data_IF_038582188534
#
_entry.id   IF_038582188534
#
_cell.length_a   1.000
_cell.length_b   1.000
_cell.length_c   1.000
_cell.angle_alpha   90.00
_cell.angle_beta   90.00
_cell.angle_gamma   90.00
#
_symmetry.space_group_name_H-M   'P 1'
#
loop_
_entity.id
_entity.type
_entity.pdbx_description
1 polymer ?
#
# COMPACT_ATOMS: atom_id res chain seq x y z
N UNK A 1 6.37 29.30 -14.13
CA UNK A 1 6.30 27.71 -14.42
C UNK A 1 4.60 27.23 -12.92
N UNK A 2 3.69 27.61 -13.59
CA UNK A 2 2.33 27.29 -12.39
C UNK A 2 2.66 25.45 -11.81
N UNK A 3 2.16 25.27 -10.83
CA UNK A 3 2.00 23.43 -10.72
C UNK A 3 1.13 23.18 -9.99
N UNK A 4 0.31 22.35 -11.09
CA UNK A 4 -0.79 21.63 -10.56
C UNK A 4 -0.97 20.28 -10.06
N UNK A 5 -2.01 19.38 -9.52
CA UNK A 5 -1.62 17.79 -9.47
C UNK A 5 -3.27 17.21 -9.68
N UNK A 6 -2.73 16.34 -10.43
CA UNK A 6 -4.26 16.15 -11.22
C UNK A 6 -4.57 14.52 -10.68
N UNK A 7 -5.84 14.89 -9.66
CA UNK A 7 -6.57 14.00 -8.64
C UNK A 7 -6.58 14.48 -7.47
N UNK A 8 -7.20 14.31 -6.99
CA UNK A 8 -7.44 14.66 -5.32
C UNK A 8 -7.64 13.53 -4.24
N UNK A 9 -7.17 12.90 -3.75
CA UNK A 9 -7.53 11.42 -3.06
C UNK A 9 -5.78 11.24 -2.66
N UNK A 10 -5.22 9.96 -2.09
CA UNK A 10 -4.64 10.05 -1.28
C UNK A 10 -3.25 9.68 -2.32
N UNK A 11 -3.55 9.19 -3.40
CA UNK A 11 -2.13 9.23 -4.28
C UNK A 11 -1.63 10.52 -4.47
N UNK A 12 -2.95 11.55 -4.88
CA UNK A 12 -2.72 13.35 -5.01
C UNK A 12 -1.89 14.25 -3.48
N UNK A 13 -2.39 13.39 -2.69
CA UNK A 13 -1.87 14.09 -1.41
C UNK A 13 -0.86 13.78 -1.33
N UNK A 14 -0.30 12.33 -1.17
CA UNK A 14 1.06 11.66 -1.13
C UNK A 14 2.25 12.55 -2.42
N UNK A 15 1.55 12.37 -3.60
CA UNK A 15 2.51 13.18 -4.56
C UNK A 15 2.58 14.61 -3.80
N UNK A 16 1.53 15.52 -3.67
CA UNK A 16 1.31 16.95 -3.32
C UNK A 16 2.92 16.73 -1.92
N UNK A 17 2.43 15.88 -1.05
CA UNK A 17 3.61 16.46 0.07
C UNK A 17 5.10 15.78 -0.19
N UNK A 18 5.11 14.83 -1.18
CA UNK A 18 6.29 14.29 -1.05
C UNK A 18 6.94 15.80 -2.30
N UNK A 19 6.05 16.14 -3.53
CA UNK A 19 6.70 17.25 -4.07
C UNK A 19 7.25 18.26 -3.41
N UNK A 20 6.38 18.70 -2.05
CA UNK A 20 6.37 19.84 -1.79
C UNK A 20 7.57 19.91 -0.93
N UNK A 21 7.80 18.97 -0.19
CA UNK A 21 9.44 18.74 0.54
C UNK A 21 10.54 18.36 -0.36
N UNK A 22 10.33 17.88 -1.70
CA UNK A 22 11.20 18.00 -2.16
C UNK A 22 11.72 19.32 -3.55
N UNK A 23 11.07 19.95 -3.64
CA UNK A 23 10.94 21.13 -4.21
C UNK A 23 9.91 22.25 -3.04
N UNK A 24 10.99 22.77 -2.32
CA UNK A 24 10.53 23.80 -1.39
C UNK A 24 10.08 25.15 -1.96
N UNK A 25 10.75 25.39 -3.00
CA UNK A 25 10.62 26.31 -3.84
C UNK A 25 9.61 26.74 -5.12
N UNK A 26 8.85 25.56 -5.63
CA UNK A 26 7.85 24.93 -5.92
C UNK A 26 6.68 25.21 -4.91
N UNK A 27 5.74 26.45 -5.44
CA UNK A 27 4.23 26.05 -5.16
C UNK A 27 3.04 25.16 -5.48
N UNK A 28 2.80 24.07 -5.09
CA UNK A 28 1.42 23.69 -5.80
C UNK A 28 0.13 24.38 -5.69
N UNK A 29 -0.69 24.55 -6.85
CA UNK A 29 -1.52 25.52 -6.80
C UNK A 29 -2.86 25.78 -6.16
N UNK A 30 -3.26 24.38 -7.30
CA UNK A 30 -4.50 23.76 -6.41
C UNK A 30 -4.73 21.97 -7.01
N UNK A 31 -5.36 21.38 -6.70
CA UNK A 31 -5.89 20.15 -7.08
C UNK A 31 -6.52 20.16 -8.42
N UNK A 32 -6.32 19.41 -9.31
CA UNK A 32 -7.30 19.31 -10.64
C UNK A 32 -8.27 17.58 -10.65
N UNK A 33 -9.31 17.66 -10.83
CA UNK A 33 -10.48 16.42 -11.27
C UNK A 33 -11.07 16.72 -12.28
N UNK A 34 -11.83 15.73 -12.77
CA UNK A 34 -12.83 15.72 -14.08
C UNK A 34 -13.88 16.46 -13.71
N UNK A 35 -14.47 15.93 -12.53
CA UNK A 35 -15.28 16.73 -12.08
C UNK A 35 -15.06 16.80 -10.28
N UNK A 36 -16.30 17.28 -9.78
CA UNK A 36 -16.25 17.33 -8.58
C UNK A 36 -17.25 16.61 -8.07
N UNK A 37 -17.75 15.47 -8.80
CA UNK A 37 -18.53 14.32 -8.24
C UNK A 37 -17.52 13.30 -7.24
N UNK A 38 -17.53 12.79 -6.05
CA UNK A 38 -16.82 12.28 -5.69
C UNK A 38 -15.71 12.58 -4.94
N UNK A 39 -15.29 13.96 -5.18
CA UNK A 39 -13.85 14.78 -4.77
C UNK A 39 -14.73 15.41 -3.74
N UNK A 40 -13.29 16.02 -2.69
CA UNK A 40 -13.90 16.99 -1.71
C UNK A 40 -13.41 18.32 -2.25
N UNK A 41 -13.72 19.79 -2.21
CA UNK A 41 -13.97 20.68 -2.52
C UNK A 41 -12.22 21.54 -1.92
N UNK A 42 -11.48 20.88 -1.01
CA UNK A 42 -10.07 21.24 -0.86
C UNK A 42 -9.41 19.93 -0.28
N UNK A 43 -8.15 20.03 -0.45
CA UNK A 43 -7.37 18.85 -0.37
C UNK A 43 -6.09 19.86 0.31
N UNK A 44 -5.12 19.60 1.33
CA UNK A 44 -4.23 20.28 1.85
C UNK A 44 -4.07 21.46 1.69
N UNK A 45 -5.53 22.37 2.47
CA UNK A 45 -5.86 23.16 2.60
C UNK A 45 -5.89 24.32 0.92
N UNK A 46 -5.60 23.68 -0.16
CA UNK A 46 -5.83 24.06 -1.30
C UNK A 46 -6.99 23.62 -2.12
N UNK A 47 -7.75 24.72 -3.34
CA UNK A 47 -8.85 24.18 -3.76
C UNK A 47 -8.54 23.67 -4.31
N UNK A 48 -9.95 21.88 -5.05
CA UNK A 48 -9.90 21.11 -5.90
C UNK A 48 -10.74 21.90 -7.12
N UNK A 49 -10.49 21.70 -8.03
CA UNK A 49 -11.22 22.28 -9.22
C UNK A 49 -11.43 21.52 -10.10
N UNK A 50 -12.54 21.51 -11.38
CA UNK A 50 -12.57 20.58 -12.24
C UNK A 50 -11.77 21.28 -13.49
N UNK A 51 -11.22 20.47 -14.34
CA UNK A 51 -10.34 20.94 -15.50
C UNK A 51 -10.88 21.72 -16.11
N UNK A 52 -12.30 21.17 -16.74
CA UNK A 52 -12.86 22.33 -17.56
C UNK A 52 -12.97 23.73 -17.08
N UNK A 53 -13.36 24.53 -15.60
CA UNK A 53 -13.13 25.72 -15.12
C UNK A 53 -11.98 26.49 -15.28
N UNK A 54 -10.98 25.23 -15.22
CA UNK A 54 -9.70 25.84 -14.66
C UNK A 54 -8.92 25.79 -16.11
N UNK A 55 -9.32 24.74 -17.30
CA UNK A 55 -8.79 25.12 -18.28
C UNK A 55 -9.03 26.44 -19.20
N UNK A 56 -10.60 26.96 -18.90
CA UNK A 56 -10.96 28.07 -19.55
C UNK A 56 -10.46 29.35 -19.08
N UNK A 57 -10.35 29.52 -17.47
CA UNK A 57 -9.04 30.72 -17.29
C UNK A 57 -7.96 30.79 -16.95
N UNK A 58 -7.26 29.74 -17.78
CA UNK A 58 -5.86 29.27 -17.84
C UNK A 58 -5.36 30.20 -19.10
N UNK A 59 -4.39 31.23 -18.89
CA UNK A 59 -4.05 32.37 -19.97
C UNK A 59 -3.43 31.89 -20.32
N UNK A 60 -1.92 31.31 -20.59
CA UNK A 60 -1.06 30.20 -20.73
C UNK A 60 -0.97 28.72 -20.16
N UNK A 61 -1.37 27.71 -20.79
CA UNK A 61 -1.31 26.47 -20.56
C UNK A 61 0.13 26.20 -20.77
N UNK A 62 0.93 26.90 -21.61
CA UNK A 62 2.44 26.08 -21.68
C UNK A 62 3.23 26.49 -20.58
N UNK A 63 3.13 27.32 -19.44
CA UNK A 63 3.37 27.51 -18.23
C UNK A 63 2.89 26.72 -16.65
N UNK A 64 2.21 25.94 -17.83
CA UNK A 64 1.65 25.31 -16.49
C UNK A 64 2.20 23.56 -16.68
N UNK A 65 2.99 23.54 -15.49
CA UNK A 65 3.35 21.77 -15.00
C UNK A 65 2.29 21.18 -14.46
N UNK A 66 1.33 19.84 -14.79
CA UNK A 66 0.61 19.50 -14.25
C UNK A 66 0.49 17.97 -13.92
N UNK A 67 1.07 17.44 -12.79
CA UNK A 67 1.68 15.90 -11.93
C UNK A 67 0.72 15.13 -12.08
N UNK A 68 -0.06 14.17 -12.59
CA UNK A 68 -1.32 13.38 -12.79
C UNK A 68 -1.22 12.00 -11.64
N UNK A 69 -1.33 12.06 -10.47
CA UNK A 69 -1.29 11.56 -9.32
C UNK A 69 -2.53 10.60 -9.04
N UNK A 70 -2.92 10.09 -9.60
CA UNK A 70 -4.15 9.07 -9.88
C UNK A 70 -4.03 7.42 -9.87
N UNK A 71 -4.51 6.51 -9.88
CA UNK A 71 -4.33 5.02 -10.15
C UNK A 71 -3.83 5.18 -11.69
N UNK A 72 -3.02 4.50 -11.61
CA UNK A 72 -2.40 3.97 -13.09
C UNK A 72 -3.11 3.65 -14.34
N UNK A 73 -4.13 3.09 -14.01
CA UNK A 73 -5.21 2.49 -14.65
C UNK A 73 -6.33 3.61 -15.57
N UNK A 74 -5.81 4.54 -14.91
CA UNK A 74 -6.66 5.76 -15.36
C UNK A 74 -5.74 7.33 -16.00
N UNK A 75 -4.73 7.29 -15.32
CA UNK A 75 -3.69 8.23 -16.18
C UNK A 75 -3.98 8.21 -17.83
N UNK A 76 -3.92 7.00 -18.55
CA UNK A 76 -3.88 7.35 -19.92
C UNK A 76 -4.64 8.19 -20.64
N UNK A 77 -6.07 8.31 -20.25
CA UNK A 77 -7.55 8.70 -20.53
C UNK A 77 -7.16 9.87 -20.30
N UNK A 78 -6.95 10.46 -18.78
CA UNK A 78 -6.76 12.11 -18.30
C UNK A 78 -5.45 12.43 -19.10
N UNK A 79 -4.48 11.70 -19.38
CA UNK A 79 -3.34 12.87 -19.90
C UNK A 79 -3.77 12.80 -21.62
N UNK A 80 -4.68 11.79 -22.32
CA UNK A 80 -5.28 12.48 -23.27
C UNK A 80 -6.36 13.34 -23.42
N UNK A 81 -6.99 13.89 -21.79
CA UNK A 81 -8.12 15.04 -22.42
C UNK A 81 -7.49 16.26 -21.72
N UNK A 82 -6.18 15.74 -20.82
CA UNK A 82 -5.26 17.18 -20.90
C UNK A 82 -4.62 17.97 -22.37
N UNK A 83 -3.85 16.76 -22.74
CA UNK A 83 -3.52 17.03 -24.28
C UNK A 83 -4.90 17.99 -24.97
N UNK A 84 -6.06 17.03 -25.04
CA UNK A 84 -7.05 17.59 -25.65
C UNK A 84 -7.55 19.16 -25.26
N UNK A 85 -7.14 18.72 -23.81
CA UNK A 85 -7.16 20.78 -23.10
C UNK A 85 -6.68 21.93 -23.49
N UNK A 86 -5.29 21.53 -23.83
CA UNK A 86 -4.57 22.35 -24.26
C UNK A 86 -3.27 22.33 -23.68
N UNK A 87 -2.87 21.40 -22.75
CA UNK A 87 -1.63 21.34 -21.68
C UNK A 87 -1.05 20.98 -22.40
N UNK A 88 0.46 20.53 -22.25
CA UNK A 88 1.51 19.86 -22.87
C UNK A 88 2.75 19.43 -21.50
N UNK A 89 2.75 20.30 -20.87
CA UNK A 89 3.79 19.77 -19.90
C UNK A 89 3.07 19.28 -18.90
N UNK A 90 3.15 17.46 -18.61
CA UNK A 90 1.90 16.76 -18.32
C UNK A 90 3.08 15.65 -18.12
N UNK A 91 3.65 15.48 -16.58
CA UNK A 91 4.35 14.35 -15.71
C UNK A 91 3.29 13.04 -15.26
N UNK A 92 3.26 12.14 -15.68
CA UNK A 92 2.27 11.02 -15.36
C UNK A 92 3.20 10.71 -13.75
N UNK A 93 2.67 10.22 -12.83
CA UNK A 93 3.19 9.83 -11.66
C UNK A 93 2.91 8.31 -11.32
N UNK A 94 3.59 8.00 -12.74
CA UNK A 94 3.74 6.29 -12.11
C UNK A 94 4.70 6.00 -10.98
N UNK A 95 4.82 4.43 -10.68
CA UNK A 95 5.61 4.20 -9.75
C UNK A 95 6.64 4.36 -9.52
N UNK A 96 7.42 4.35 -10.67
CA UNK A 96 8.70 5.28 -10.73
C UNK A 96 8.84 6.63 -10.42
N UNK A 97 7.89 7.47 -10.53
CA UNK A 97 8.05 8.74 -10.53
C UNK A 97 7.22 9.28 -8.75
N UNK A 98 6.58 8.42 -8.74
CA UNK A 98 6.47 8.75 -6.94
C UNK A 98 7.26 7.96 -6.28
N UNK A 99 7.67 6.99 -6.22
CA UNK A 99 9.07 6.22 -5.44
C UNK A 99 10.40 6.73 -5.72
N UNK A 100 10.80 7.55 -6.60
CA UNK A 100 11.58 8.91 -6.63
C UNK A 100 11.35 9.92 -5.75
N UNK A 101 10.20 10.49 -6.04
CA UNK A 101 9.90 11.76 -5.26
C UNK A 101 9.94 11.45 -3.64
N UNK A 102 9.09 10.13 -3.42
CA UNK A 102 9.02 9.46 -2.13
C UNK A 102 10.55 9.64 -1.08
N UNK A 103 11.71 8.90 -2.12
CA UNK A 103 12.96 8.96 -1.78
C UNK A 103 13.75 10.49 -1.41
N UNK A 104 13.76 11.09 -2.28
CA UNK A 104 13.89 12.36 -2.03
C UNK A 104 13.33 13.19 -1.06
N UNK A 105 11.99 13.20 -0.44
CA UNK A 105 11.96 13.34 1.03
C UNK A 105 11.78 13.18 1.76
N UNK A 106 12.03 11.77 2.01
CA UNK A 106 13.17 10.86 3.00
C UNK A 106 13.85 11.47 3.38
N UNK A 107 14.61 11.28 2.33
CA UNK A 107 16.48 12.01 2.32
C UNK A 107 16.28 13.70 3.40
N UNK A 108 15.60 14.20 3.15
CA UNK A 108 15.37 15.69 3.48
C UNK A 108 14.83 15.93 5.19
N UNK A 109 14.60 14.38 5.18
CA UNK A 109 14.05 14.37 7.14
C UNK A 109 13.19 14.68 7.49
N UNK A 110 12.11 14.90 6.35
CA UNK A 110 10.96 15.03 6.68
C UNK A 110 9.63 13.78 6.04
N UNK A 111 8.99 12.92 7.27
CA UNK A 111 8.63 11.29 6.67
C UNK A 111 8.98 10.42 7.42
N UNK A 112 9.40 9.30 6.48
CA UNK A 112 9.75 8.00 7.05
C UNK A 112 11.08 7.82 6.36
N UNK A 113 11.60 6.58 7.52
CA UNK A 113 13.24 5.62 6.49
C UNK A 113 13.23 5.54 5.81
N UNK A 114 13.82 5.38 5.26
CA UNK A 114 13.54 4.82 3.50
C UNK A 114 14.84 3.48 3.75
N UNK A 115 14.81 2.53 2.97
CA UNK A 115 15.93 1.43 2.69
C UNK A 115 16.58 1.83 2.21
N UNK A 116 16.87 3.21 1.54
CA UNK A 116 18.24 4.00 0.08
C UNK A 116 19.01 4.63 0.65
N UNK A 117 18.43 5.12 2.45
CA UNK A 117 19.54 5.83 2.71
C UNK A 117 20.67 5.28 3.71
N UNK A 118 20.78 3.67 3.78
CA UNK A 118 21.65 2.77 4.03
C UNK A 118 22.70 2.48 3.31
N UNK A 119 24.02 2.24 3.96
CA UNK A 119 24.94 1.90 3.20
C UNK A 119 25.12 0.65 2.85
N UNK A 120 25.26 0.03 1.34
CA UNK A 120 24.96 -1.56 1.11
C UNK A 120 26.18 -2.13 1.35
N UNK A 121 25.59 -3.45 2.20
CA UNK A 121 27.08 -4.39 2.20
C UNK A 121 27.45 -5.38 1.26
N UNK A 122 28.14 -6.17 1.45
CA UNK A 122 28.56 -6.81 0.37
C UNK A 122 28.03 -8.69 0.03
N UNK A 123 27.13 -8.46 1.16
CA UNK A 123 25.70 -10.05 1.69
C UNK A 123 24.30 -10.04 1.03
N UNK A 124 23.72 -10.75 0.37
CA UNK A 124 22.82 -10.86 -0.13
C UNK A 124 22.29 -11.40 1.62
N UNK A 125 20.87 -11.19 1.90
CA UNK A 125 20.10 -12.24 2.63
C UNK A 125 19.47 -13.16 2.40
N UNK A 126 19.00 -14.50 3.03
CA UNK A 126 18.10 -14.96 2.22
C UNK A 126 16.41 -14.32 2.36
N UNK A 127 15.86 -14.99 0.88
CA UNK A 127 14.78 -14.31 1.39
C UNK A 127 13.53 -14.98 0.39
N UNK A 128 12.15 -14.71 1.03
CA UNK A 128 10.94 -15.86 0.45
C UNK A 128 10.04 -14.67 0.36
N UNK A 129 9.51 -14.28 -0.61
CA UNK A 129 8.37 -13.31 -0.74
C UNK A 129 7.34 -13.85 -1.12
N UNK A 130 6.18 -14.32 -1.23
CA UNK A 130 4.90 -15.03 -1.56
C UNK A 130 4.13 -13.94 -2.14
N UNK A 131 3.89 -14.43 -3.25
CA UNK A 131 3.14 -13.59 -4.35
C UNK A 131 1.74 -14.20 -4.41
N UNK A 132 0.83 -13.45 -4.19
CA UNK A 132 -0.48 -13.91 -3.93
C UNK A 132 -0.73 -13.66 -5.66
N UNK A 133 -1.34 -14.76 -5.74
CA UNK A 133 -2.11 -14.96 -7.68
C UNK A 133 -3.35 -15.24 -7.42
N UNK A 134 -4.08 -14.66 -8.18
CA UNK A 134 -5.85 -15.51 -8.30
C UNK A 134 -6.35 -15.75 -9.86
N UNK A 135 -7.41 -16.55 -9.68
CA UNK A 135 -7.83 -16.90 -11.55
C UNK A 135 -8.24 -15.42 -11.77
N UNK A 136 -8.84 -14.39 -10.69
CA UNK A 136 -9.43 -13.05 -10.84
C UNK A 136 -8.11 -12.30 -11.57
N UNK A 137 -7.11 -12.59 -11.57
CA UNK A 137 -5.99 -11.42 -12.04
C UNK A 137 -6.15 -11.27 -13.13
N UNK A 138 -6.22 -10.13 -13.70
CA UNK A 138 -6.34 -9.42 -14.83
C UNK A 138 -4.75 -9.78 -15.53
N UNK A 139 -5.04 -10.00 -16.49
CA UNK A 139 -3.96 -9.87 -18.08
C UNK A 139 -2.35 -8.71 -17.91
N UNK A 140 -1.27 -8.47 -17.04
CA UNK A 140 -0.38 -7.27 -17.22
C UNK A 140 -0.58 -6.78 -18.59
N UNK A 141 -0.52 -5.14 -18.76
CA UNK A 141 -0.15 -5.12 -20.12
C UNK A 141 1.55 -5.10 -20.56
N UNK A 142 2.46 -5.11 -19.19
CA UNK A 142 3.59 -5.29 -19.04
C UNK A 142 4.50 -6.79 -19.10
N UNK A 143 4.82 -7.63 -19.44
CA UNK A 143 5.64 -8.56 -18.88
C UNK A 143 6.97 -8.25 -17.95
N UNK A 144 6.82 -8.65 -17.05
CA UNK A 144 8.41 -8.55 -15.81
C UNK A 144 8.75 -10.11 -15.75
N UNK A 145 9.92 -10.09 -15.49
CA UNK A 145 10.45 -11.13 -14.57
C UNK A 145 10.32 -10.97 -13.19
N UNK A 146 9.69 -12.23 -12.72
CA UNK A 146 9.71 -12.86 -11.59
C UNK A 146 11.06 -13.10 -10.40
N UNK A 147 12.00 -11.71 -9.88
CA UNK A 147 12.51 -12.66 -9.35
C UNK A 147 12.70 -14.33 -8.45
N UNK A 148 13.42 -14.77 -8.34
CA UNK A 148 13.94 -16.07 -7.82
C UNK A 148 13.39 -16.34 -6.29
N UNK A 149 13.53 -15.07 -5.55
CA UNK A 149 12.82 -14.78 -4.32
C UNK A 149 11.69 -14.80 -4.16
N UNK A 150 10.39 -14.31 -5.20
CA UNK A 150 9.12 -14.41 -5.25
C UNK A 150 8.34 -15.41 -5.80
N UNK A 151 8.06 -16.07 -4.91
CA UNK A 151 7.46 -17.59 -5.25
C UNK A 151 5.63 -17.28 -5.13
N UNK A 152 5.30 -17.60 -6.37
CA UNK A 152 4.04 -17.44 -6.49
C UNK A 152 3.07 -18.50 -5.93
N UNK A 153 2.09 -18.23 -5.12
CA UNK A 153 1.19 -18.52 -4.14
C UNK A 153 -0.04 -18.35 -5.25
N UNK A 154 -1.17 -19.69 -5.36
CA UNK A 154 -2.31 -19.44 -5.77
C UNK A 154 -3.28 -19.11 -4.15
N UNK A 155 -4.07 -18.21 -4.57
CA UNK A 155 -4.64 -18.00 -3.32
C UNK A 155 -6.51 -18.28 -3.69
N UNK A 156 -6.91 -18.91 -2.79
CA UNK A 156 -8.39 -19.38 -2.79
C UNK A 156 -8.63 -20.15 -3.81
N UNK A 157 -7.57 -20.72 -3.77
CA UNK A 157 -7.35 -22.33 -4.64
C UNK A 157 -8.54 -22.97 -4.01
N UNK A 158 -9.58 -23.27 -3.12
CA UNK A 158 -10.65 -24.43 -3.45
C UNK A 158 -11.35 -24.31 -4.00
N UNK A 159 -11.49 -23.58 -5.45
CA UNK A 159 -12.09 -24.02 -6.72
C UNK A 159 -10.85 -24.71 -7.34
N UNK A 160 -11.07 -25.77 -8.24
CA UNK A 160 -10.21 -26.36 -9.04
C UNK A 160 -9.94 -25.52 -10.50
N UNK A 161 -8.97 -24.27 -10.27
CA UNK A 161 -8.52 -23.95 -11.17
C UNK A 161 -6.97 -24.28 -11.49
N UNK A 162 -6.99 -24.03 -13.12
CA UNK A 162 -5.51 -24.95 -13.43
C UNK A 162 -4.62 -23.57 -13.50
N UNK A 163 -4.12 -23.06 -12.78
CA UNK A 163 -3.12 -22.29 -12.33
C UNK A 163 -1.76 -22.46 -12.68
N UNK A 164 -0.75 -21.98 -13.13
CA UNK A 164 0.49 -22.60 -12.76
C UNK A 164 1.33 -21.99 -11.76
N UNK A 165 0.97 -21.81 -10.58
CA UNK A 165 1.31 -22.09 -9.09
C UNK A 165 2.18 -22.57 -8.92
N UNK A 166 3.25 -22.47 -8.09
CA UNK A 166 4.13 -23.13 -7.31
C UNK A 166 3.54 -24.02 -6.36
N UNK A 167 2.48 -23.25 -5.12
CA UNK A 167 2.25 -23.32 -4.01
C UNK A 167 0.63 -23.11 -4.11
N UNK A 168 -0.42 -23.72 -3.10
CA UNK A 168 -1.79 -23.88 -3.12
C UNK A 168 -2.43 -22.86 -1.69
N UNK A 169 -2.55 -22.18 -1.24
CA UNK A 169 -3.39 -21.70 -0.26
C UNK A 169 -4.05 -22.84 0.23
N UNK A 170 -4.98 -23.92 -0.34
CA UNK A 170 -5.99 -24.27 -0.09
C UNK A 170 -5.02 -25.92 0.78
N UNK A 171 -3.79 -26.09 0.80
CA UNK A 171 -2.91 -27.30 1.76
C UNK A 171 -2.27 -26.77 3.12
N UNK A 172 -2.35 -28.01 3.84
CA UNK A 172 -2.05 -27.79 5.11
C UNK A 172 -2.74 -27.24 6.31
N UNK A 173 -2.49 -26.53 6.64
CA UNK A 173 -3.35 -25.23 7.96
C UNK A 173 -3.97 -24.29 7.13
N UNK A 174 -5.11 -23.61 6.74
CA UNK A 174 -5.58 -22.98 5.91
C UNK A 174 -6.85 -21.68 5.94
N UNK A 175 -7.06 -21.11 5.54
CA UNK A 175 -8.38 -20.07 5.36
C UNK A 175 -8.62 -20.27 3.74
N UNK A 176 -8.22 -20.83 2.84
CA UNK A 176 -8.47 -20.46 1.09
C UNK A 176 -9.78 -20.33 0.84
N UNK A 177 -10.70 -21.18 1.50
CA UNK A 177 -12.07 -20.91 1.26
C UNK A 177 -12.96 -19.34 1.98
N UNK A 178 -12.16 -18.77 2.43
CA UNK A 178 -12.28 -17.16 3.32
C UNK A 178 -11.36 -16.54 1.93
N UNK A 179 -11.14 -16.44 1.27
CA UNK A 179 -10.70 -15.45 -0.07
C UNK A 179 -11.27 -14.40 -0.34
N UNK A 180 -12.43 -14.94 -0.55
CA UNK A 180 -13.40 -13.35 -0.94
C UNK A 180 -13.37 -12.45 -0.09
N UNK A 181 -13.18 -12.58 1.22
CA UNK A 181 -13.37 -11.63 2.15
C UNK A 181 -11.82 -10.90 2.52
N UNK A 182 -10.92 -12.10 2.61
CA UNK A 182 -9.77 -12.10 3.31
C UNK A 182 -8.33 -11.98 1.95
N UNK A 183 -9.29 -12.09 0.76
CA UNK A 183 -7.70 -11.76 -0.23
C UNK A 183 -6.85 -11.92 -0.09
N UNK A 184 -5.48 -11.72 -0.25
CA UNK A 184 -3.95 -12.08 -0.30
C UNK A 184 -3.51 -12.63 1.23
N UNK A 185 -4.35 -12.26 2.54
CA UNK A 185 -4.14 -12.27 3.63
C UNK A 185 -4.58 -13.94 3.89
N UNK A 186 -5.29 -14.60 3.05
CA UNK A 186 -5.32 -16.04 2.88
C UNK A 186 -3.83 -17.19 2.42
N UNK A 187 -2.96 -16.10 1.49
CA UNK A 187 -1.95 -16.60 1.23
C UNK A 187 -0.99 -16.39 2.23
N UNK A 188 -1.19 -15.26 3.21
CA UNK A 188 -0.02 -14.71 4.49
C UNK A 188 -0.17 -15.72 5.58
N UNK A 189 -1.94 -16.03 6.07
CA UNK A 189 -1.80 -17.41 6.81
C UNK A 189 -1.27 -18.07 6.37
N UNK A 190 -1.68 -18.90 5.35
CA UNK A 190 -0.73 -20.05 4.73
C UNK A 190 0.58 -20.15 5.25
N UNK A 191 1.18 -18.76 4.39
CA UNK A 191 3.22 -18.86 4.67
C UNK A 191 3.21 -19.23 6.31
N UNK A 192 1.85 -18.08 7.66
CA UNK A 192 2.53 -17.97 8.88
C UNK A 192 2.32 -19.18 9.10
N UNK A 193 1.19 -20.31 8.66
CA UNK A 193 0.87 -21.27 9.69
C UNK A 193 1.72 -22.72 9.06
N UNK A 194 2.61 -22.85 8.11
CA UNK A 194 2.89 -23.72 7.09
C UNK A 194 3.98 -23.27 6.68
N UNK A 195 4.82 -22.13 6.92
CA UNK A 195 6.59 -22.02 6.95
C UNK A 195 7.34 -21.29 8.24
N UNK A 196 6.56 -20.16 8.19
CA UNK A 196 6.84 -19.24 9.53
C UNK A 196 7.26 -20.56 11.10
N UNK A 197 6.67 -21.31 11.22
CA UNK A 197 6.58 -22.32 11.97
C UNK A 197 8.17 -23.14 12.54
N UNK A 198 8.18 -23.41 10.61
CA UNK A 198 9.60 -24.21 10.52
C UNK A 198 10.55 -23.99 11.63
N UNK A 199 11.45 -24.72 11.45
CA UNK A 199 12.83 -24.55 12.31
C UNK A 199 13.59 -24.07 10.81
N UNK A 200 14.57 -22.71 11.22
CA UNK A 200 15.17 -21.83 10.50
C UNK A 200 15.89 -21.03 11.05
N UNK A 201 16.50 -19.91 9.99
CA UNK A 201 17.37 -19.23 10.34
C UNK A 201 16.24 -17.88 11.06
N UNK A 202 16.21 -17.24 11.62
CA UNK A 202 15.29 -16.33 12.20
C UNK A 202 15.26 -14.64 11.71
N UNK A 203 16.76 -15.12 11.25
CA UNK A 203 17.42 -13.71 10.70
C UNK A 203 16.96 -13.52 8.98
N UNK A 204 16.34 -14.54 8.44
CA UNK A 204 15.92 -14.78 7.37
C UNK A 204 14.47 -14.05 6.82
N UNK A 205 14.47 -13.44 5.59
CA UNK A 205 13.74 -12.53 4.97
C UNK A 205 12.31 -13.09 4.72
N UNK A 206 10.95 -12.98 4.77
CA UNK A 206 10.07 -13.95 4.22
C UNK A 206 8.92 -12.23 3.88
N UNK A 207 7.86 -12.55 3.39
CA UNK A 207 6.99 -11.69 2.84
C UNK A 207 6.13 -11.89 2.17
N UNK A 208 5.12 -10.56 2.05
CA UNK A 208 3.41 -11.20 1.24
C UNK A 208 3.53 -9.72 -0.36
N UNK A 209 3.33 -10.59 -0.68
CA UNK A 209 3.07 -9.53 -2.12
C UNK A 209 1.73 -9.97 -3.11
N UNK A 210 1.08 -9.02 -3.93
CA UNK A 210 0.66 -8.91 -5.00
C UNK A 210 0.88 -9.06 -6.52
N UNK A 211 0.30 -10.13 -7.27
CA UNK A 211 1.24 -10.26 -8.39
C UNK A 211 1.28 -8.82 -9.19
N UNK A 212 0.65 -7.99 -8.81
CA UNK A 212 0.67 -6.30 -9.81
C UNK A 212 1.33 -5.66 -8.32
N UNK A 213 1.74 -5.65 -7.61
CA UNK A 213 2.31 -4.73 -6.33
C UNK A 213 3.08 -5.29 -5.41
N UNK A 214 4.25 -5.15 -5.50
CA UNK A 214 5.50 -5.30 -4.66
C UNK A 214 6.60 -4.50 -4.75
N UNK A 215 7.53 -4.67 -3.65
CA UNK A 215 8.66 -3.75 -3.43
C UNK A 215 9.32 -3.38 -4.42
N UNK A 216 10.00 -2.69 -4.85
CA UNK A 216 10.49 -1.93 -5.57
C UNK A 216 12.08 -1.79 -5.48
N UNK A 217 12.76 -3.09 -5.33
CA UNK A 217 14.03 -3.20 -4.33
C UNK A 217 15.34 -3.90 -5.44
N UNK A 218 16.18 -3.65 -5.75
CA UNK A 218 17.50 -3.45 -6.35
C UNK A 218 18.27 -4.36 -5.68
N UNK A 219 19.09 -5.82 -6.24
CA UNK A 219 19.76 -6.59 -5.57
C UNK A 219 20.57 -5.36 -4.61
N UNK A 220 21.11 -4.31 -4.85
CA UNK A 220 21.68 -3.26 -3.66
C UNK A 220 21.03 -3.02 -2.71
N UNK A 221 19.75 -2.59 -2.69
CA UNK A 221 18.66 -2.60 -1.77
C UNK A 221 18.52 -3.96 -0.83
N UNK A 222 18.87 -4.33 -1.62
CA UNK A 222 18.64 -6.22 -0.43
C UNK A 222 20.09 -6.76 0.58
N UNK A 223 21.33 -5.73 -0.01
CA UNK A 223 22.50 -5.30 0.75
C UNK A 223 22.27 -4.57 1.60
N UNK A 224 21.74 -3.51 1.57
CA UNK A 224 21.58 -2.45 2.32
C UNK A 224 20.40 -3.01 3.04
N UNK A 225 18.89 -3.51 3.35
CA UNK A 225 18.64 -4.48 4.50
C UNK A 225 19.55 -5.30 4.85
N UNK A 226 20.47 -6.35 4.69
CA UNK A 226 21.63 -7.42 5.35
C UNK A 226 22.59 -6.14 6.54
N UNK A 227 22.89 -5.32 5.69
CA UNK A 227 23.62 -4.34 6.04
C UNK A 227 23.42 -3.70 7.19
N UNK A 228 21.88 -3.38 7.63
CA UNK A 228 21.80 -2.39 8.39
C UNK A 228 21.02 -2.90 9.27
N UNK A 229 21.25 -4.05 9.71
CA UNK A 229 20.00 -4.99 10.42
C UNK A 229 18.16 -5.12 10.23
N UNK A 230 18.00 -4.26 8.91
CA UNK A 230 16.10 -3.84 8.96
C UNK A 230 15.46 -5.32 9.59
N UNK A 231 14.30 -4.09 9.91
CA UNK A 231 13.36 -5.75 10.56
C UNK A 231 12.28 -5.88 9.63
N UNK A 232 12.47 -4.89 9.06
CA UNK A 232 10.60 -4.60 7.82
C UNK A 232 11.10 -4.01 7.18
N UNK A 233 10.61 -3.81 6.22
CA UNK A 233 10.54 -3.36 4.72
C UNK A 233 9.10 -2.92 4.35
N UNK A 234 8.17 -1.96 4.16
CA UNK A 234 7.21 -1.74 3.43
C UNK A 234 6.87 -0.86 2.42
N UNK A 235 5.91 -0.91 1.48
CA UNK A 235 5.72 0.24 0.68
C UNK A 235 6.02 1.44 1.76
N UNK A 236 6.33 2.97 1.02
CA UNK A 236 6.40 3.99 0.95
C UNK A 236 4.71 4.33 1.72
N UNK A 237 4.30 4.98 2.50
CA UNK A 237 2.74 4.88 2.40
C UNK A 237 2.54 5.83 1.96
N UNK A 238 0.78 5.57 1.57
CA UNK A 238 0.03 6.58 0.93
C UNK A 238 -0.43 7.98 2.43
N UNK A 239 -1.10 8.94 1.72
CA UNK A 239 -1.36 9.84 3.08
C UNK A 239 -2.63 10.32 2.61
N UNK A 240 -3.51 10.69 4.02
CA UNK A 240 -5.40 10.88 3.72
C UNK A 240 -5.22 12.05 4.71
N UNK A 241 -5.97 12.82 4.53
CA UNK A 241 -6.69 13.73 4.90
C UNK A 241 -8.46 13.86 5.44
N UNK A 242 -8.80 13.81 6.79
CA UNK A 242 -7.59 14.27 7.85
C UNK A 242 -7.01 13.34 8.13
N UNK A 243 -7.23 12.20 8.26
CA UNK A 243 -6.29 11.13 8.35
C UNK A 243 -6.86 9.26 8.13
N UNK A 244 -5.91 8.59 8.47
CA UNK A 244 -6.46 7.10 7.34
C UNK A 244 -7.61 7.01 8.07
N UNK A 245 -8.80 7.19 8.38
CA UNK A 245 -10.19 6.98 8.53
C UNK A 245 -10.88 7.04 7.09
N UNK A 246 -10.18 8.29 6.40
CA UNK A 246 -10.53 8.14 4.77
C UNK A 246 -10.71 7.18 4.03
N UNK A 247 -9.53 6.34 4.30
CA UNK A 247 -9.68 4.73 3.60
C UNK A 247 -10.49 3.82 4.30
N UNK A 248 -10.59 3.89 5.37
CA UNK A 248 -12.11 2.59 5.89
C UNK A 248 -13.21 3.63 5.57
N UNK A 249 -13.68 4.84 5.97
CA UNK A 249 -14.68 5.13 5.14
C UNK A 249 -15.33 5.00 4.06
N UNK A 250 -14.00 4.68 2.81
CA UNK A 250 -13.74 4.64 1.59
C UNK A 250 -14.53 3.19 0.66
N UNK A 251 -14.18 1.97 1.98
CA UNK A 251 -13.97 0.64 1.48
C UNK A 251 -14.83 -0.11 2.65
N UNK A 252 -14.80 0.24 4.15
CA UNK A 252 -15.31 -0.11 5.14
C UNK A 252 -16.84 0.28 5.55
N UNK A 253 -17.37 -0.35 5.71
CA UNK A 253 -18.67 -0.24 6.33
C UNK A 253 -18.80 0.61 7.36
N UNK A 254 -19.79 1.39 8.17
CA UNK A 254 -19.52 1.81 9.79
C UNK A 254 -19.17 0.85 10.73
N UNK A 255 -20.84 0.01 10.34
CA UNK A 255 -21.13 -1.34 11.94
C UNK A 255 -19.37 -2.20 11.42
N UNK A 256 -18.83 -2.60 10.31
CA UNK A 256 -17.62 -3.46 10.42
C UNK A 256 -16.43 -2.59 11.48
N UNK A 257 -16.20 -1.37 10.70
CA UNK A 257 -15.51 -0.54 11.76
C UNK A 257 -15.30 -0.70 13.05
N UNK A 258 -16.70 -0.18 12.85
CA UNK A 258 -16.88 0.01 14.69
C UNK A 258 -17.04 -1.91 15.65
N UNK A 259 -16.70 -3.02 14.69
CA UNK A 259 -16.75 -4.23 14.77
C UNK A 259 -14.90 -4.31 15.12
N UNK A 260 -14.26 -3.78 14.07
CA UNK A 260 -12.82 -3.88 14.55
C UNK A 260 -12.42 -2.87 15.66
N UNK A 261 -12.95 -1.53 16.00
CA UNK A 261 -12.55 -0.86 17.26
C UNK A 261 -12.95 -1.63 18.69
N UNK A 262 -14.25 -2.48 18.77
CA UNK A 262 -14.69 -3.02 19.14
C UNK A 262 -13.63 -4.02 19.77
N UNK A 263 -13.02 -5.48 18.51
CA UNK A 263 -12.35 -6.32 19.31
C UNK A 263 -11.21 -5.95 19.53
N UNK A 264 -10.47 -4.94 18.73
CA UNK A 264 -9.26 -4.33 19.31
C UNK A 264 -9.49 -3.70 21.18
N UNK A 265 -10.00 -3.42 21.42
CA UNK A 265 -10.35 -2.78 22.64
C UNK A 265 -10.55 -4.46 23.60
N UNK A 266 -11.09 -5.12 23.16
CA UNK A 266 -11.95 -6.52 23.58
C UNK A 266 -10.55 -7.51 23.84
N UNK A 267 -8.97 -7.22 23.00
CA UNK A 267 -8.43 -7.95 22.90
C UNK A 267 -7.31 -7.49 23.04
N UNK A 268 -7.08 -5.94 23.13
CA UNK A 268 -5.83 -5.03 23.45
C UNK A 268 -6.05 -3.91 24.29
N UNK A 269 -6.77 -3.83 25.27
CA UNK A 269 -7.37 -2.53 26.09
C UNK A 269 -6.46 -1.93 26.32
N UNK A 270 -5.16 -2.36 26.61
CA UNK A 270 -3.82 -1.51 27.16
C UNK A 270 -3.30 -0.86 25.72
N UNK A 271 -3.68 -1.10 24.27
CA UNK A 271 -3.32 -0.63 23.10
C UNK A 271 -4.00 0.73 22.93
N UNK A 272 -5.51 0.58 22.91
CA UNK A 272 -6.09 1.17 22.51
C UNK A 272 -6.18 2.76 22.44
N UNK A 273 -5.23 3.63 23.44
CA UNK A 273 -5.09 5.38 23.49
C UNK A 273 -4.06 5.38 22.57
N UNK A 274 -3.13 4.39 22.04
CA UNK A 274 -2.05 4.86 20.97
C UNK A 274 -2.66 4.45 19.30
N UNK A 275 -3.60 3.14 19.14
CA UNK A 275 -4.40 2.92 17.89
C UNK A 275 -5.69 3.59 17.73
N UNK A 276 -5.71 5.02 18.77
CA UNK A 276 -6.36 6.11 18.52
C UNK A 276 -5.72 7.15 17.71
N UNK A 277 -4.93 7.16 18.33
CA UNK A 277 -3.78 8.42 18.04
C UNK A 277 -3.44 7.95 16.09
N UNK A 278 -3.15 6.52 16.21
CA UNK A 278 -2.68 6.03 15.00
C UNK A 278 -3.64 6.19 13.91
N UNK A 279 -4.77 6.24 14.21
CA UNK A 279 -6.36 6.02 13.81
C UNK A 279 -6.24 7.26 13.09
N UNK A 280 -5.79 8.70 13.34
CA UNK A 280 -5.98 9.69 13.64
C UNK A 280 -4.78 10.52 12.99
N UNK A 281 -3.72 9.79 12.49
CA UNK A 281 -2.40 10.68 11.95
C UNK A 281 -2.59 10.28 10.20
N UNK A 282 -2.02 10.32 9.59
CA UNK A 282 -2.47 10.67 8.05
C UNK A 282 -1.96 9.68 7.30
N UNK A 283 -1.12 8.82 7.49
CA UNK A 283 -0.01 7.42 6.78
C UNK A 283 -1.11 6.03 7.18
N UNK A 284 -0.78 5.79 5.79
CA UNK A 284 -1.33 4.32 5.97
C UNK A 284 -0.52 3.44 4.89
N UNK A 285 -0.28 2.05 5.54
CA UNK A 285 0.57 1.37 4.99
C UNK A 285 -0.13 0.26 4.30
N UNK A 286 -0.38 1.02 2.35
CA UNK A 286 -1.08 0.07 1.86
C UNK A 286 -1.20 -1.22 1.46
N UNK A 287 -2.34 -2.59 0.66
CA UNK A 287 -1.99 -2.94 -0.24
C UNK A 287 -1.44 -4.32 0.68
N UNK A 288 -1.21 -4.33 1.59
CA UNK A 288 -1.07 -5.70 2.37
C UNK A 288 0.57 -5.94 2.04
N UNK A 289 1.69 -5.64 1.37
CA UNK A 289 2.77 -5.42 0.91
C UNK A 289 4.00 -5.49 2.19
N UNK A 290 4.60 -6.92 2.20
CA UNK A 290 5.54 -6.84 3.55
C UNK A 290 6.61 -7.32 3.42
N UNK A 291 7.98 -6.79 3.41
CA UNK A 291 9.31 -7.99 3.61
C UNK A 291 9.34 -7.73 5.20
N UNK A 292 9.67 -8.84 5.97
CA UNK A 292 9.96 -8.65 6.81
C UNK A 292 10.94 -9.97 7.75
N UNK A 293 11.75 -9.77 9.02
CA UNK A 293 12.26 -10.81 9.49
C UNK A 293 11.24 -11.73 9.98
N UNK A 294 11.52 -13.26 9.32
CA UNK A 294 11.01 -14.25 9.89
C UNK A 294 10.33 -13.92 11.65
N UNK A 295 10.95 -14.02 12.69
CA UNK A 295 10.48 -13.65 13.67
C UNK A 295 9.27 -12.72 14.00
N UNK A 296 9.34 -11.39 13.11
CA UNK A 296 9.40 -10.28 13.44
C UNK A 296 7.51 -10.39 12.82
N UNK A 297 7.68 -10.90 10.99
CA UNK A 297 6.42 -11.17 10.29
C UNK A 297 5.71 -12.65 11.44
N UNK A 298 6.21 -13.60 11.74
CA UNK A 298 5.47 -14.19 12.96
C UNK A 298 4.34 -13.74 14.25
N UNK A 299 5.51 -12.99 14.43
CA UNK A 299 4.96 -11.92 15.36
C UNK A 299 3.56 -10.75 15.26
N UNK A 300 3.83 -10.39 14.12
CA UNK A 300 2.81 -10.03 13.20
C UNK A 300 1.75 -10.79 12.98
N UNK A 301 1.72 -11.74 12.37
CA UNK A 301 0.80 -12.49 11.92
C UNK A 301 -0.60 -13.34 13.36
N UNK A 302 0.64 -13.45 14.50
CA UNK A 302 0.33 -13.88 15.13
C UNK A 302 -0.74 -12.70 16.06
N UNK A 303 -0.10 -11.77 16.01
CA UNK A 303 -1.27 -10.41 16.52
C UNK A 303 -2.52 -10.17 15.38
N UNK A 304 -1.90 -10.13 14.23
CA UNK A 304 -3.17 -9.87 12.98
C UNK A 304 -4.31 -10.51 13.08
N UNK A 305 -3.73 -12.27 12.90
CA UNK A 305 -5.18 -13.14 12.59
C UNK A 305 -6.44 -13.31 13.56
N UNK A 306 -5.88 -13.51 15.34
CA UNK A 306 -6.55 -13.72 15.79
C UNK A 306 -8.08 -12.70 16.03
N UNK A 307 -7.55 -10.97 15.80
CA UNK A 307 -8.25 -9.65 15.73
C UNK A 307 -9.21 -9.98 14.51
N UNK A 308 -8.76 -10.18 13.20
CA UNK A 308 -9.32 -10.69 11.77
C UNK A 308 -10.39 -11.64 12.23
N UNK A 309 -10.10 -12.79 12.75
CA UNK A 309 -10.78 -13.85 13.19
C UNK A 309 -12.33 -13.59 13.96
N UNK A 310 -12.01 -12.66 15.01
CA UNK A 310 -12.69 -12.18 15.85
C UNK A 310 -13.57 -10.87 15.19
N UNK A 311 -13.50 -10.41 14.59
CA UNK A 311 -14.05 -9.63 13.44
C UNK A 311 -15.15 -10.21 12.98
N UNK A 312 -14.84 -11.31 12.04
CA UNK A 312 -15.23 -12.07 11.22
C UNK A 312 -16.80 -12.72 12.33
N UNK A 313 -16.79 -12.80 13.62
CA UNK A 313 -17.83 -13.20 14.23
C UNK A 313 -18.93 -11.96 14.62
N UNK A 314 -18.14 -10.82 14.73
CA UNK A 314 -19.29 -9.70 14.67
C UNK A 314 -19.92 -9.29 13.19
N UNK A 315 -19.52 -9.70 12.21
CA UNK A 315 -19.60 -9.59 10.92
C UNK A 315 -21.23 -9.87 10.68
N UNK A 316 -21.95 -8.66 9.56
CA UNK A 316 -23.09 -8.85 8.86
C UNK A 316 -23.21 -8.57 7.62
N UNK A 317 -23.94 -9.27 6.76
CA UNK A 317 -24.01 -10.61 6.88
C UNK A 317 -22.65 -11.74 6.88
N UNK A 318 -22.23 -12.51 7.34
CA UNK A 318 -21.56 -13.68 7.76
C UNK A 318 -20.62 -14.06 6.96
N UNK A 319 -19.09 -13.66 7.08
CA UNK A 319 -17.94 -14.22 5.78
C UNK A 319 -18.41 -14.70 4.28
N UNK A 320 -18.81 -15.43 3.69
CA UNK A 320 -19.21 -16.06 2.42
C UNK A 320 -20.84 -15.99 2.29
N UNK A 321 -21.48 -15.25 3.06
CA UNK A 321 -22.65 -14.74 2.60
C UNK A 321 -22.55 -13.06 2.03
N UNK A 322 -20.97 -12.39 1.89
CA UNK A 322 -21.06 -11.30 1.19
C UNK A 322 -19.72 -11.09 1.00
N UNK A 323 -19.63 -10.63 -0.70
CA UNK A 323 -18.67 -10.76 -1.52
C UNK A 323 -17.54 -9.75 -1.31
N UNK A 324 -17.69 -8.55 -0.68
CA UNK A 324 -16.92 -7.51 -0.20
C UNK A 324 -15.49 -7.99 0.41
N UNK A 325 -14.38 -7.09 0.49
CA UNK A 325 -13.43 -7.38 1.00
C UNK A 325 -12.80 -6.51 2.06
N UNK A 326 -13.66 -6.71 2.80
CA UNK A 326 -13.68 -5.80 4.09
C UNK A 326 -12.47 -6.11 4.80
N UNK A 327 -12.47 -7.73 5.14
CA UNK A 327 -11.03 -7.81 6.19
C UNK A 327 -9.40 -7.54 5.31
N UNK A 328 -9.46 -7.91 4.05
CA UNK A 328 -8.57 -7.40 3.43
C UNK A 328 -8.12 -5.82 3.40
N UNK A 329 -9.04 -4.93 3.09
CA UNK A 329 -8.82 -3.80 3.49
C UNK A 329 -8.72 -3.12 5.60
N UNK A 330 -9.16 -4.01 6.25
CA UNK A 330 -8.70 -3.88 7.83
C UNK A 330 -7.54 -4.49 7.57
N UNK A 331 -6.94 -5.37 6.87
CA UNK A 331 -5.83 -5.91 6.79
C UNK A 331 -4.84 -4.54 6.84
N UNK A 332 -5.04 -3.60 5.61
CA UNK A 332 -4.39 -2.51 5.51
C UNK A 332 -3.67 -1.39 6.79
N UNK A 333 -5.03 -1.48 7.61
CA UNK A 333 -5.02 -0.56 8.65
C UNK A 333 -4.77 -1.21 10.02
N UNK A 334 -4.29 -2.47 10.19
CA UNK A 334 -4.08 -3.01 11.11
C UNK A 334 -2.66 -3.96 11.18
N UNK A 335 -2.05 -3.26 9.68
CA UNK A 335 -0.94 -3.45 9.30
C UNK A 335 0.17 -2.38 9.98
N UNK A 336 -0.71 -1.06 9.20
CA UNK A 336 -0.29 0.39 9.59
C UNK A 336 -0.16 0.51 11.59
N UNK A 337 -1.55 0.01 11.86
CA UNK A 337 -1.37 0.05 13.77
C UNK A 337 -0.49 -0.90 13.98
N UNK A 338 -0.26 -2.17 13.66
CA UNK A 338 1.09 -3.03 14.07
C UNK A 338 2.22 -2.32 14.21
N UNK A 339 2.51 -1.50 13.08
CA UNK A 339 4.10 -1.56 12.90
C UNK A 339 4.23 -0.03 13.48
N UNK A 340 3.28 0.75 13.30
CA UNK A 340 3.28 2.07 14.45
C UNK A 340 3.47 1.97 15.94
N UNK A 341 2.74 0.73 16.18
CA UNK A 341 2.57 0.75 18.04
C UNK A 341 4.15 0.09 17.87
N UNK A 342 4.60 -0.58 17.12
CA UNK A 342 5.92 -1.28 17.41
C UNK A 342 7.40 -0.42 16.58
N UNK A 343 7.13 0.84 16.69
CA UNK A 343 8.14 1.57 15.83
C UNK A 343 9.56 1.58 16.83
N UNK A 344 9.25 1.56 18.07
CA UNK A 344 10.54 1.77 18.56
C UNK A 344 11.27 0.48 19.41
N UNK A 345 10.62 -0.74 18.27
CA UNK A 345 10.66 -2.31 18.87
C UNK A 345 11.57 -3.02 17.58
N UNK A 346 10.84 -2.07 15.89
CA UNK A 346 11.25 -2.70 15.33
C UNK A 346 12.10 -1.51 14.27
N UNK A 347 13.27 -1.77 13.44
CA UNK A 347 13.81 -1.07 12.73
C UNK A 347 13.10 -0.92 11.06
N UNK A 348 11.90 -0.44 11.39
CA UNK A 348 10.95 0.27 9.87
C UNK A 348 11.45 1.04 8.92
N UNK A 349 11.54 0.44 7.77
CA UNK A 349 11.90 1.35 6.72
C UNK A 349 11.01 1.21 5.37
N UNK A 350 11.08 1.72 4.88
CA UNK A 350 10.10 2.12 3.77
C UNK A 350 10.92 2.09 2.08
N UNK A 351 10.28 1.57 0.96
CA UNK A 351 10.83 1.31 -0.05
C UNK A 351 9.75 1.62 -1.23
N UNK A 352 10.35 2.06 -2.50
CA UNK A 352 9.12 2.30 -3.49
C UNK A 352 8.33 0.74 -3.88
N UNK A 353 6.92 1.04 -4.67
CA UNK A 353 6.45 -0.30 -5.04
C UNK A 353 6.30 0.01 -6.50
N UNK A 354 6.14 -1.07 -6.81
CA UNK A 354 6.06 -1.20 -8.35
C UNK A 354 4.09 -1.46 -8.40
N UNK A 355 4.14 -0.65 -9.42
CA UNK A 355 2.32 -0.68 -9.45
C UNK A 355 2.18 -0.60 -10.89
N UNK A 356 2.14 -2.28 -11.45
CA UNK A 356 1.77 -2.97 -12.43
C UNK A 356 0.08 -2.60 -13.22
N UNK A 357 -0.32 -2.13 -14.23
CA UNK A 357 -1.68 -2.34 -14.99
C UNK A 357 -1.53 -3.30 -15.94
#
# INVERSE_FOLDING_TARGET
MHTVIFGAQGIALSVYEAFTISNPEEKVECFLVTSHENNPSSLAELPVRALEDYSNECADKSDVQILVATPANVMGEIGESLHAAGFCNITLMKDEELNNLCTEASRRGIGYASVYDGNAGNELPTINVYMACSKFDKPLIRKYDIPEYMIPIHVGADSHDNMNAKLFDNTGINISHKNGNYCELTGLYWVWKNVLNEAGDESSYYGLCQYRRFLDLAEEDLRRIKANDIDVVLPFPLTYEPDIEEHRKRYIKNEDGEALLRVLEELHPEQMPEVKTILQQKWLFNYNVILAKKSVLKEYCEWLFPILEKVEEYSNPKGNQRSDRYIGYMGETLETIYFMLNKDRYKVVHGGCRLLV
#
